data_IF_508775878072
#
_entry.id   IF_508775878072
#
_cell.length_a   1.000
_cell.length_b   1.000
_cell.length_c   1.000
_cell.angle_alpha   90.00
_cell.angle_beta   90.00
_cell.angle_gamma   90.00
#
_symmetry.space_group_name_H-M   'P 1'
#
loop_
_entity.id
_entity.type
_entity.pdbx_description
1 polymer ?
#
# COMPACT_ATOMS: atom_id res chain seq x y z
N UNK A 1 4.86 -3.17 -11.07
CA UNK A 1 3.23 -3.89 -12.26
C UNK A 1 3.47 -2.60 -13.39
N UNK A 2 2.99 -1.32 -13.31
CA UNK A 2 2.73 0.23 -13.67
C UNK A 2 3.26 0.65 -14.67
N UNK A 3 5.00 -0.24 -14.83
CA UNK A 3 6.22 -0.37 -16.04
C UNK A 3 6.47 -0.84 -16.83
N UNK A 4 5.26 -2.13 -16.68
CA UNK A 4 5.56 -2.87 -17.84
C UNK A 4 4.62 -2.63 -19.23
N UNK A 5 5.55 -2.24 -20.57
CA UNK A 5 4.45 -1.95 -21.10
C UNK A 5 3.71 -3.09 -21.74
N UNK A 6 3.89 -4.57 -21.62
CA UNK A 6 3.07 -5.97 -21.80
C UNK A 6 1.67 -5.43 -21.02
N UNK A 7 2.07 -5.27 -20.16
CA UNK A 7 0.56 -5.47 -19.03
C UNK A 7 -0.58 -4.83 -19.66
N UNK A 8 -1.79 -5.76 -19.11
CA UNK A 8 -2.94 -4.84 -19.35
C UNK A 8 -4.26 -5.31 -18.30
N UNK A 9 -4.83 -4.51 -18.65
CA UNK A 9 -6.06 -5.06 -17.46
C UNK A 9 -7.29 -4.98 -17.98
N UNK A 10 -8.36 -5.95 -17.86
CA UNK A 10 -9.80 -5.97 -18.22
C UNK A 10 -10.19 -5.76 -16.96
N UNK A 11 -11.67 -4.99 -17.19
CA UNK A 11 -12.35 -4.73 -16.63
C UNK A 11 -13.64 -4.09 -16.43
N UNK A 12 -14.96 -4.82 -15.77
CA UNK A 12 -16.41 -4.28 -16.24
C UNK A 12 -16.42 -3.48 -16.35
N UNK A 13 -16.92 -2.22 -17.56
CA UNK A 13 -17.60 -1.15 -17.54
C UNK A 13 -19.15 -1.00 -16.57
N UNK A 14 -19.98 -1.99 -17.51
CA UNK A 14 -20.95 -1.96 -17.71
C UNK A 14 -21.49 -3.59 -17.85
N UNK A 15 -22.58 -4.17 -16.74
CA UNK A 15 -22.82 -5.13 -16.45
C UNK A 15 -24.37 -5.40 -16.32
N UNK A 16 -25.21 -5.75 -17.22
CA UNK A 16 -26.62 -5.92 -16.87
C UNK A 16 -26.81 -7.11 -16.74
N UNK A 17 -26.45 -8.32 -16.98
CA UNK A 17 -26.43 -9.55 -16.85
C UNK A 17 -26.28 -10.61 -15.38
N UNK A 18 -25.37 -9.33 -14.75
CA UNK A 18 -24.58 -10.06 -13.57
C UNK A 18 -24.20 -9.11 -12.70
N UNK A 19 -23.72 -9.24 -11.29
CA UNK A 19 -23.12 -8.13 -10.90
C UNK A 19 -21.59 -8.33 -11.35
N UNK A 20 -20.89 -6.91 -11.50
CA UNK A 20 -19.80 -6.72 -12.38
C UNK A 20 -18.64 -7.57 -11.70
N UNK A 21 -18.10 -8.85 -12.43
CA UNK A 21 -16.73 -9.07 -11.73
C UNK A 21 -15.59 -8.96 -11.59
N UNK A 22 -14.58 -9.13 -10.68
CA UNK A 22 -13.01 -8.85 -10.54
C UNK A 22 -12.27 -8.20 -11.60
N UNK A 23 -11.69 -7.71 -11.87
CA UNK A 23 -10.88 -6.65 -12.71
C UNK A 23 -9.36 -8.14 -12.81
N UNK A 24 -9.36 -8.25 -13.89
CA UNK A 24 -8.13 -9.17 -14.24
C UNK A 24 -7.07 -8.47 -15.07
N UNK A 25 -5.79 -9.10 -14.85
CA UNK A 25 -4.73 -8.71 -15.35
C UNK A 25 -3.76 -9.60 -16.18
N UNK A 26 -3.52 -9.53 -17.40
CA UNK A 26 -3.14 -10.22 -18.45
C UNK A 26 -1.65 -9.54 -18.78
N UNK A 27 -0.68 -10.76 -19.21
CA UNK A 27 0.22 -9.63 -20.49
C UNK A 27 -0.05 -9.84 -22.06
N UNK A 28 0.41 -8.90 -22.59
CA UNK A 28 0.41 -9.45 -24.05
C UNK A 28 1.78 -8.28 -24.59
N UNK A 29 2.24 -9.17 -25.92
CA UNK A 29 3.05 -8.09 -26.48
C UNK A 29 4.86 -8.50 -25.85
N UNK A 30 4.93 -9.38 -25.59
CA UNK A 30 6.68 -10.21 -25.37
C UNK A 30 6.30 -11.28 -26.54
N UNK A 31 7.38 -12.04 -26.19
CA UNK A 31 7.93 -13.29 -26.85
C UNK A 31 7.02 -14.16 -26.53
N UNK A 32 6.25 -14.30 -25.19
CA UNK A 32 5.73 -15.12 -24.17
C UNK A 32 4.19 -15.35 -25.09
N UNK A 33 3.58 -14.30 -25.26
CA UNK A 33 2.10 -14.23 -25.77
C UNK A 33 1.19 -13.97 -25.48
N UNK A 34 -0.13 -14.48 -25.05
CA UNK A 34 -0.76 -13.95 -24.05
C UNK A 34 -0.47 -14.86 -22.84
N UNK A 35 -0.56 -14.11 -21.82
CA UNK A 35 -0.46 -14.58 -20.11
C UNK A 35 -1.67 -14.36 -19.37
N UNK A 36 -2.55 -15.23 -18.32
CA UNK A 36 -3.05 -14.59 -16.92
C UNK A 36 -2.45 -14.05 -16.33
N UNK A 37 -1.82 -13.38 -15.75
CA UNK A 37 -0.99 -12.59 -14.38
C UNK A 37 -2.23 -12.92 -12.90
N UNK A 38 -3.33 -12.75 -12.95
CA UNK A 38 -4.59 -12.92 -12.23
C UNK A 38 -5.46 -12.00 -12.22
N UNK A 39 -6.33 -11.80 -10.68
CA UNK A 39 -6.92 -10.99 -10.26
C UNK A 39 -6.05 -9.44 -10.38
N UNK A 40 -6.72 -8.32 -10.52
CA UNK A 40 -6.58 -7.30 -10.37
C UNK A 40 -7.25 -6.36 -9.09
N UNK A 41 -6.89 -5.82 -8.46
CA UNK A 41 -7.87 -4.40 -7.79
C UNK A 41 -7.84 -3.05 -8.69
N UNK A 42 -8.49 -2.83 -8.94
CA UNK A 42 -9.10 -1.58 -9.98
C UNK A 42 -10.51 -1.62 -10.50
N UNK A 43 -10.85 -0.80 -10.26
CA UNK A 43 -12.59 -0.47 -10.66
C UNK A 43 -12.16 0.04 -12.20
N UNK A 44 -13.27 0.42 -13.11
CA UNK A 44 -13.37 1.12 -14.08
C UNK A 44 -13.17 2.47 -13.97
N UNK A 45 -13.96 3.07 -13.33
CA UNK A 45 -13.64 3.85 -12.39
C UNK A 45 -12.90 4.78 -12.21
N UNK A 46 -11.77 4.08 -11.70
CA UNK A 46 -10.92 4.42 -10.74
C UNK A 46 -9.31 4.23 -12.47
N UNK A 47 -9.67 3.18 -13.53
CA UNK A 47 -8.76 3.41 -14.55
C UNK A 47 -8.85 4.29 -15.61
N UNK A 48 -10.41 5.08 -15.83
CA UNK A 48 -10.63 6.22 -16.24
C UNK A 48 -10.23 7.35 -15.50
N UNK A 49 -10.44 7.28 -13.88
CA UNK A 49 -10.70 8.89 -13.71
C UNK A 49 -9.04 9.77 -13.53
N UNK A 50 -8.32 9.03 -14.74
CA UNK A 50 -6.89 9.91 -14.56
C UNK A 50 -6.06 10.20 -13.44
N UNK A 51 -6.47 9.57 -12.17
CA UNK A 51 -5.74 9.73 -10.77
C UNK A 51 -5.67 8.38 -10.51
N UNK A 52 -4.32 8.53 -10.67
CA UNK A 52 -3.81 6.90 -10.03
C UNK A 52 -4.89 6.36 -9.04
N UNK A 53 -4.74 4.97 -8.50
CA UNK A 53 -5.87 4.23 -7.36
C UNK A 53 -4.88 3.74 -6.60
N UNK A 54 -4.83 4.63 -5.19
CA UNK A 54 -4.02 4.51 -4.01
C UNK A 54 -3.99 3.01 -3.67
N UNK A 55 -3.49 2.26 -4.58
CA UNK A 55 -3.07 0.54 -4.26
C UNK A 55 -2.46 1.17 -3.07
N UNK A 56 -2.64 -0.13 -2.45
CA UNK A 56 -1.53 -0.76 -1.16
C UNK A 56 -0.37 -0.28 -1.70
N UNK A 57 0.00 1.26 -1.67
CA UNK A 57 1.27 1.53 -1.82
C UNK A 57 2.63 0.62 -0.53
N UNK A 58 3.58 0.36 -0.80
CA UNK A 58 4.25 0.39 0.24
C UNK A 58 4.55 1.26 1.62
N UNK A 59 3.99 2.19 1.19
CA UNK A 59 3.33 3.49 2.49
C UNK A 59 2.45 2.99 3.14
N UNK A 60 1.15 2.91 2.55
CA UNK A 60 -0.10 2.09 3.39
C UNK A 60 0.76 1.30 4.28
N UNK A 61 1.08 -0.13 3.62
CA UNK A 61 1.65 -1.20 4.77
C UNK A 61 2.63 -0.90 5.72
N UNK A 62 3.16 0.21 5.40
CA UNK A 62 3.76 0.97 6.33
C UNK A 62 2.95 1.33 7.95
N UNK A 63 2.07 2.36 6.77
CA UNK A 63 1.06 2.71 8.00
C UNK A 63 0.20 1.87 8.66
N UNK A 64 -0.11 0.93 8.40
CA UNK A 64 -1.07 -0.52 8.83
C UNK A 64 -0.32 -1.09 10.04
N UNK A 65 1.46 -0.78 9.62
CA UNK A 65 2.21 -1.72 10.55
C UNK A 65 2.35 -1.01 11.56
N UNK A 66 2.49 0.62 11.41
CA UNK A 66 2.52 1.60 12.57
C UNK A 66 1.57 1.57 13.20
N UNK A 67 -0.16 1.43 12.63
CA UNK A 67 -1.18 1.40 13.43
C UNK A 67 -1.19 0.13 14.33
N UNK A 68 -0.90 -0.77 13.82
CA UNK A 68 -1.02 -2.11 14.42
C UNK A 68 0.27 -2.47 15.73
N UNK A 69 1.27 -1.85 15.52
CA UNK A 69 2.32 -1.92 16.82
C UNK A 69 1.96 -0.78 17.83
N UNK A 70 1.14 0.55 17.24
CA UNK A 70 0.75 1.30 18.27
C UNK A 70 -0.31 0.93 19.27
N UNK A 71 -1.23 0.32 18.73
CA UNK A 71 -2.74 -0.54 18.71
C UNK A 71 -2.84 -0.55 19.91
N UNK A 72 -4.26 -0.40 21.33
CA UNK A 72 -4.03 0.07 22.68
C UNK A 72 -3.37 0.80 23.44
N UNK A 73 -2.96 1.98 22.57
CA UNK A 73 -2.77 3.33 23.25
C UNK A 73 -0.79 3.06 23.24
N UNK A 74 -0.41 1.87 22.93
CA UNK A 74 0.71 1.49 22.86
C UNK A 74 2.06 2.63 22.99
N UNK A 75 3.16 2.40 22.94
CA UNK A 75 4.42 3.35 22.56
C UNK A 75 5.35 2.54 22.43
N UNK A 76 5.99 2.29 21.29
CA UNK A 76 6.86 1.71 20.50
C UNK A 76 7.85 2.36 20.41
N UNK A 77 9.40 1.82 20.23
CA UNK A 77 10.63 2.94 19.82
C UNK A 77 9.90 2.52 18.50
N UNK A 78 10.93 3.97 17.62
CA UNK A 78 11.10 4.25 16.41
C UNK A 78 12.20 3.11 15.73
N UNK A 79 12.91 2.52 16.16
CA UNK A 79 14.27 1.28 16.03
C UNK A 79 13.24 0.08 15.71
N UNK A 80 12.30 -0.20 16.63
CA UNK A 80 11.44 -1.30 16.28
C UNK A 80 10.42 -1.35 15.15
N UNK A 81 9.81 0.11 15.03
CA UNK A 81 8.98 0.03 13.87
C UNK A 81 9.91 -0.30 12.61
N UNK A 82 10.79 0.80 12.49
CA UNK A 82 11.77 0.15 11.34
C UNK A 82 12.50 -1.21 11.07
N UNK A 83 13.16 -1.51 12.50
CA UNK A 83 13.03 -2.78 12.14
C UNK A 83 12.02 -4.08 11.53
N UNK A 84 10.58 -3.77 12.20
CA UNK A 84 9.46 -4.81 11.79
C UNK A 84 9.41 -4.45 10.32
N UNK A 85 9.24 -3.24 9.76
CA UNK A 85 9.12 -2.42 8.36
C UNK A 85 9.86 -3.29 7.65
N UNK A 86 11.38 -3.57 8.24
CA UNK A 86 12.64 -4.10 7.29
C UNK A 86 12.11 -5.56 7.15
N UNK A 87 11.72 -6.47 7.82
CA UNK A 87 11.30 -7.77 7.77
C UNK A 87 10.26 -8.00 7.32
N UNK A 88 9.56 -6.72 6.54
CA UNK A 88 8.30 -6.79 5.69
C UNK A 88 8.74 -6.78 4.49
N UNK A 89 9.95 -6.24 4.25
CA UNK A 89 10.56 -5.50 2.84
C UNK A 89 10.21 -4.05 2.36
N UNK A 90 9.99 -3.31 3.45
CA UNK A 90 9.65 -2.28 3.38
C UNK A 90 11.01 -0.95 3.99
N UNK A 91 11.33 -0.48 2.91
CA UNK A 91 12.34 0.14 3.27
C UNK A 91 11.99 1.65 4.10
N UNK A 92 13.01 1.95 4.67
CA UNK A 92 13.39 2.82 5.68
C UNK A 92 12.69 4.71 5.02
N UNK A 93 12.69 4.62 4.09
CA UNK A 93 12.38 5.74 3.45
C UNK A 93 10.57 5.89 3.29
N UNK A 94 10.44 4.58 2.65
CA UNK A 94 8.93 4.46 2.74
C UNK A 94 8.01 4.28 4.17
N UNK A 95 9.01 4.11 5.46
CA UNK A 95 8.53 4.22 6.94
C UNK A 95 8.56 6.02 7.18
N UNK A 96 9.41 6.29 6.55
CA UNK A 96 9.27 8.13 6.97
C UNK A 96 8.30 8.82 6.24
N UNK A 97 7.61 8.24 5.18
CA UNK A 97 6.82 8.64 4.22
C UNK A 97 5.49 8.17 5.04
N UNK A 98 5.34 7.56 5.46
CA UNK A 98 3.93 7.32 6.32
C UNK A 98 3.80 7.63 7.58
N UNK A 99 4.65 7.94 8.31
CA UNK A 99 5.38 9.03 9.20
C UNK A 99 4.92 9.90 9.29
N UNK A 100 5.45 10.54 8.34
CA UNK A 100 4.43 11.64 7.28
C UNK A 100 3.42 11.90 7.25
N UNK A 101 3.46 11.06 6.54
CA UNK A 101 1.35 11.05 6.03
C UNK A 101 0.22 10.65 7.45
N UNK A 102 1.00 10.15 8.36
CA UNK A 102 0.52 9.73 9.29
C UNK A 102 -0.01 11.21 10.46
N UNK A 103 0.95 12.51 10.01
CA UNK A 103 0.97 13.48 10.57
C UNK A 103 0.70 13.67 11.95
N UNK A 104 0.04 15.17 12.54
CA UNK A 104 -0.18 15.16 13.36
C UNK A 104 -0.75 13.85 14.89
N UNK A 105 -1.56 12.88 14.48
CA UNK A 105 -1.72 12.02 15.61
C UNK A 105 -0.64 11.49 15.60
N UNK A 106 0.25 11.52 15.27
CA UNK A 106 1.78 10.51 15.54
C UNK A 106 2.76 11.54 16.12
N UNK A 107 2.58 10.94 17.87
CA UNK A 107 3.60 11.91 18.45
C UNK A 107 5.06 10.99 18.71
N UNK A 108 6.03 11.81 19.03
CA UNK A 108 7.43 11.04 19.79
C UNK A 108 8.15 11.99 20.78
N UNK A 109 8.51 11.30 21.55
CA UNK A 109 9.65 11.78 22.86
C UNK A 109 10.33 10.62 22.58
N UNK A 110 11.51 11.15 23.34
CA UNK A 110 13.35 10.70 23.90
C UNK A 110 12.60 10.15 25.21
N UNK A 111 12.97 8.95 25.37
CA UNK A 111 13.11 8.42 26.54
C UNK A 111 14.61 7.39 26.47
N UNK A 112 15.61 7.52 27.87
CA UNK A 112 16.78 6.89 28.01
C UNK A 112 17.57 6.76 26.55
N UNK A 113 17.56 8.21 25.90
CA UNK A 113 18.63 8.15 24.85
C UNK A 113 17.69 7.85 23.42
N UNK A 114 16.46 6.85 23.69
CA UNK A 114 15.85 6.57 22.39
C UNK A 114 14.52 7.58 22.27
N UNK A 115 14.34 7.04 20.68
CA UNK A 115 12.77 7.94 20.47
C UNK A 115 11.76 6.84 20.43
N UNK A 116 10.98 6.96 21.12
CA UNK A 116 9.51 6.70 21.16
C UNK A 116 8.80 6.98 20.53
N UNK A 117 7.72 6.36 20.00
CA UNK A 117 6.36 7.22 19.12
C UNK A 117 5.09 6.22 19.60
N UNK A 118 4.16 7.18 19.50
CA UNK A 118 2.89 6.99 20.25
C UNK A 118 1.61 8.04 19.65
N UNK A 119 0.35 7.73 19.77
CA UNK A 119 -0.63 8.27 19.06
C UNK A 119 -0.57 9.03 19.91
N UNK A 120 -1.38 10.37 19.85
CA UNK A 120 -1.77 11.49 20.19
C UNK A 120 -3.52 11.11 20.80
N UNK A 121 -3.91 11.35 22.52
CA UNK A 121 -5.27 10.83 22.76
C UNK A 121 -5.78 12.11 22.16
#
# INVERSE_FOLDING_TARGET
MKHDPTMRILTHEKSSLAPPGVSLAFSLGDEGGFRWVGEYDITADEMLSGIEPQRETKTQQAKDLICTLLAGGKQVFSEDIDKAALERGIPGRTVRDAKRELGDALKSKIVEGRKKVFWME
#
